data_IF_470368753842
#
_entry.id   IF_470368753842
#
_cell.length_a   1.000
_cell.length_b   1.000
_cell.length_c   1.000
_cell.angle_alpha   90.00
_cell.angle_beta   90.00
_cell.angle_gamma   90.00
#
_symmetry.space_group_name_H-M   'P 1'
#
loop_
_entity.id
_entity.type
_entity.pdbx_description
1 polymer ?
#
# COMPACT_ATOMS: atom_id res chain seq x y z
N UNK A 1 22.98 19.83 -5.13
CA UNK A 1 23.83 20.62 -4.13
C UNK A 1 23.48 20.63 -2.91
N UNK A 2 23.79 19.72 -1.84
CA UNK A 2 23.58 19.82 -0.21
C UNK A 2 21.99 19.59 -0.09
N UNK A 3 21.74 18.70 0.19
CA UNK A 3 21.10 18.50 2.03
C UNK A 3 20.62 17.04 1.88
N UNK A 4 20.50 16.07 2.45
CA UNK A 4 21.14 15.38 3.66
C UNK A 4 19.68 15.03 4.72
N UNK A 5 19.24 13.83 4.97
CA UNK A 5 20.03 12.80 5.94
C UNK A 5 19.04 11.54 6.29
N UNK A 6 19.50 10.57 5.53
CA UNK A 6 19.39 9.12 6.50
C UNK A 6 20.01 8.74 7.64
N UNK A 7 19.20 8.61 9.01
CA UNK A 7 20.05 8.30 10.41
C UNK A 7 19.88 7.00 9.97
N UNK A 8 20.88 5.86 9.84
CA UNK A 8 21.04 4.57 10.30
C UNK A 8 21.74 4.46 11.53
N UNK A 9 21.50 3.66 12.61
CA UNK A 9 22.31 3.31 13.50
C UNK A 9 23.20 5.33 14.19
N UNK A 10 22.55 5.82 13.74
CA UNK A 10 22.91 7.65 13.81
C UNK A 10 24.22 8.11 13.23
N UNK A 11 24.41 7.44 11.84
CA UNK A 11 25.33 7.65 11.16
C UNK A 11 25.26 7.64 9.72
N UNK A 12 25.59 8.35 9.02
CA UNK A 12 25.53 7.79 7.41
C UNK A 12 27.01 7.14 6.89
N UNK A 13 26.57 5.90 6.56
CA UNK A 13 27.76 4.94 6.60
C UNK A 13 27.18 4.16 4.32
N UNK A 14 28.29 4.20 4.18
CA UNK A 14 28.32 2.58 3.07
C UNK A 14 28.03 1.57 3.32
N UNK A 15 27.48 0.64 2.20
CA UNK A 15 26.89 -0.83 2.82
C UNK A 15 28.19 -1.37 3.01
N UNK A 16 29.15 -1.49 2.52
CA UNK A 16 30.74 -1.98 2.84
C UNK A 16 31.06 -1.80 4.27
N UNK A 17 30.94 -0.81 5.07
CA UNK A 17 30.89 -0.13 6.55
C UNK A 17 29.62 -0.79 7.29
N UNK A 18 29.06 -0.69 7.12
CA UNK A 18 27.59 -1.94 7.40
C UNK A 18 27.61 -3.04 7.84
N UNK A 19 27.86 -3.46 6.33
CA UNK A 19 28.19 -4.82 6.64
C UNK A 19 29.80 -5.39 7.64
N UNK A 20 30.51 -4.59 7.12
CA UNK A 20 32.18 -4.60 7.81
C UNK A 20 31.35 -4.24 9.61
N UNK A 21 31.33 -3.08 10.38
CA UNK A 21 30.37 -2.86 11.68
C UNK A 21 29.74 -3.97 12.34
N UNK A 22 28.52 -4.28 11.96
CA UNK A 22 27.87 -5.33 12.50
C UNK A 22 29.00 -6.93 12.88
N UNK A 23 29.76 -6.96 11.69
CA UNK A 23 31.24 -8.55 11.99
C UNK A 23 31.86 -8.00 13.02
N UNK A 24 32.11 -7.11 13.49
CA UNK A 24 33.41 -6.20 13.92
C UNK A 24 33.06 -5.64 14.96
N UNK A 25 32.11 -4.99 15.21
CA UNK A 25 31.51 -4.19 16.54
C UNK A 25 32.03 -5.45 17.51
N UNK A 26 31.27 -6.44 17.71
CA UNK A 26 31.14 -7.08 18.70
C UNK A 26 32.70 -8.05 18.97
N UNK A 27 33.77 -7.70 18.58
CA UNK A 27 34.88 -7.85 18.98
C UNK A 27 35.93 -7.14 18.63
N UNK A 28 35.62 -5.37 18.59
CA UNK A 28 36.24 -4.43 18.19
C UNK A 28 37.39 -4.27 19.43
N UNK A 29 37.42 -4.62 20.88
CA UNK A 29 37.93 -4.43 21.69
C UNK A 29 39.59 -5.40 21.30
N UNK A 30 39.77 -6.69 20.48
CA UNK A 30 40.55 -7.89 19.99
C UNK A 30 41.39 -6.88 19.05
N UNK A 31 40.84 -6.13 18.06
CA UNK A 31 41.39 -5.62 17.13
C UNK A 31 42.69 -4.65 17.90
N UNK A 32 44.00 -5.55 16.79
CA UNK A 32 45.14 -4.26 17.01
C UNK A 32 45.38 -3.51 15.79
N UNK A 33 46.07 -2.20 15.69
CA UNK A 33 46.69 -1.54 14.58
C UNK A 33 48.16 -1.64 14.40
N UNK A 34 48.73 -1.90 13.23
CA UNK A 34 50.31 -1.99 12.81
C UNK A 34 50.49 -1.04 12.39
N UNK A 35 49.92 0.64 12.69
CA UNK A 35 50.30 1.62 11.44
C UNK A 35 50.33 2.76 12.61
N UNK A 36 50.07 2.33 13.92
CA UNK A 36 50.46 3.72 15.05
C UNK A 36 48.82 4.81 14.94
N UNK A 37 47.61 3.51 15.12
CA UNK A 37 46.29 4.46 15.28
C UNK A 37 45.84 4.79 14.49
N UNK A 38 46.40 5.65 13.58
CA UNK A 38 46.34 7.10 13.09
C UNK A 38 45.94 7.03 11.41
N UNK A 39 45.60 5.61 10.86
CA UNK A 39 45.08 5.15 9.69
C UNK A 39 43.94 5.88 8.64
N UNK A 40 44.51 6.27 7.85
CA UNK A 40 43.05 7.06 6.78
C UNK A 40 42.84 6.12 6.41
N UNK A 41 40.95 6.29 6.70
CA UNK A 41 40.26 5.16 6.31
C UNK A 41 38.84 6.09 5.00
N UNK A 42 39.48 5.50 3.78
CA UNK A 42 39.10 6.00 2.59
C UNK A 42 38.36 4.74 1.84
N UNK A 43 37.83 5.02 0.58
CA UNK A 43 37.07 3.86 0.03
C UNK A 43 38.06 3.18 -0.53
N UNK A 44 39.17 3.34 -0.97
CA UNK A 44 40.42 2.64 -1.30
C UNK A 44 41.18 1.89 0.03
N UNK A 45 41.19 2.48 0.69
CA UNK A 45 42.29 1.76 2.57
C UNK A 45 41.59 1.41 3.23
N UNK A 46 40.13 1.61 3.05
CA UNK A 46 39.63 0.79 4.01
C UNK A 46 39.68 -0.58 4.15
N UNK A 47 40.71 -1.12 3.85
CA UNK A 47 40.15 -2.77 3.50
C UNK A 47 41.78 -2.83 4.42
N UNK A 48 43.11 -1.95 4.71
CA UNK A 48 44.24 -2.34 5.23
C UNK A 48 44.29 -2.37 6.56
N UNK A 49 43.38 -1.39 7.59
CA UNK A 49 43.30 -1.85 9.18
C UNK A 49 41.91 -1.73 9.69
N UNK A 50 41.68 -3.20 10.21
CA UNK A 50 40.17 -3.18 10.65
C UNK A 50 39.82 -2.60 11.88
N UNK A 51 40.79 -2.36 12.72
CA UNK A 51 40.93 -1.75 13.90
C UNK A 51 40.53 0.39 13.90
N UNK A 52 41.55 1.18 12.72
CA UNK A 52 40.86 2.29 12.47
C UNK A 52 39.92 2.14 11.81
N UNK A 53 39.20 1.11 11.09
CA UNK A 53 38.07 1.33 10.51
C UNK A 53 37.09 0.75 11.49
N UNK A 54 37.17 0.57 12.42
CA UNK A 54 35.52 0.16 12.87
C UNK A 54 35.42 1.45 13.86
N UNK A 55 36.98 2.08 14.44
CA UNK A 55 37.44 2.93 15.68
C UNK A 55 36.23 4.15 14.79
N UNK A 56 36.74 4.32 13.78
CA UNK A 56 36.18 5.37 12.54
C UNK A 56 34.87 4.73 12.54
N UNK A 57 34.06 3.97 12.70
CA UNK A 57 32.39 3.78 12.26
C UNK A 57 31.94 3.84 13.64
N UNK A 58 32.60 4.00 14.85
CA UNK A 58 32.14 4.16 16.17
C UNK A 58 32.09 6.30 16.49
N UNK A 59 33.47 6.29 15.43
CA UNK A 59 33.43 7.95 15.53
C UNK A 59 32.33 8.61 14.56
N UNK A 60 32.00 8.11 13.50
CA UNK A 60 30.76 8.78 12.87
C UNK A 60 29.37 8.10 13.41
N UNK A 61 29.36 7.43 14.80
CA UNK A 61 28.24 7.63 15.62
C UNK A 61 27.05 6.44 15.31
N UNK A 62 28.05 4.98 14.62
CA UNK A 62 27.33 3.89 14.77
C UNK A 62 27.43 2.92 16.22
N UNK A 63 26.29 2.65 17.00
CA UNK A 63 26.18 1.81 18.05
C UNK A 63 25.70 0.69 18.11
N UNK A 64 26.78 -0.19 18.85
CA UNK A 64 26.58 -1.84 18.66
C UNK A 64 25.23 -2.44 19.33
N UNK A 65 25.01 -2.04 20.26
CA UNK A 65 23.52 -2.14 21.02
C UNK A 65 22.31 -2.13 19.95
N UNK A 66 22.18 -1.60 18.26
CA UNK A 66 21.55 -1.78 17.47
C UNK A 66 21.86 -3.11 16.50
N UNK A 67 22.94 -4.05 17.48
CA UNK A 67 23.14 -5.38 16.49
C UNK A 67 22.71 -6.27 17.47
N UNK A 68 21.53 -7.31 16.98
CA UNK A 68 20.78 -7.82 17.69
C UNK A 68 21.68 -9.03 18.32
N UNK A 69 21.55 -9.32 19.50
CA UNK A 69 22.32 -10.23 20.04
C UNK A 69 22.35 -11.86 19.78
N UNK A 70 23.77 -12.41 20.03
CA UNK A 70 23.34 -13.99 19.71
C UNK A 70 22.66 -15.02 20.26
N UNK A 71 21.60 -14.29 21.02
CA UNK A 71 20.17 -14.67 21.20
C UNK A 71 19.72 -14.80 21.18
N UNK A 72 19.48 -13.70 20.96
CA UNK A 72 18.09 -13.42 19.28
C UNK A 72 18.20 -14.41 18.02
N UNK A 73 18.83 -14.41 17.52
CA UNK A 73 19.57 -15.63 16.86
C UNK A 73 19.33 -17.41 16.92
N UNK A 74 19.70 -17.65 18.17
CA UNK A 74 19.49 -18.69 18.53
C UNK A 74 18.08 -18.69 18.34
N UNK A 75 16.78 -18.10 19.53
CA UNK A 75 15.68 -18.16 19.59
C UNK A 75 14.78 -18.04 17.92
N UNK A 76 15.46 -17.44 16.94
CA UNK A 76 15.32 -17.44 15.80
C UNK A 76 15.18 -18.88 15.28
N UNK A 77 16.38 -19.96 14.95
CA UNK A 77 16.66 -21.16 14.85
C UNK A 77 15.82 -22.07 15.72
N UNK A 78 15.07 -21.91 16.71
CA UNK A 78 14.78 -22.57 17.45
C UNK A 78 12.75 -22.69 17.12
N UNK A 79 12.81 -21.48 16.86
CA UNK A 79 11.22 -21.13 16.57
C UNK A 79 10.93 -21.51 14.71
N UNK A 80 11.52 -21.47 14.16
CA UNK A 80 11.89 -22.09 12.44
C UNK A 80 11.41 -23.46 12.73
N UNK A 81 12.32 -24.47 13.76
CA UNK A 81 11.97 -25.65 14.24
C UNK A 81 10.66 -26.43 14.43
N UNK A 82 10.14 -25.34 15.42
CA UNK A 82 8.55 -25.38 16.03
C UNK A 82 7.60 -25.54 15.17
N UNK A 83 7.83 -24.38 14.09
CA UNK A 83 6.59 -24.34 13.14
C UNK A 83 6.13 -25.59 11.77
N UNK A 84 6.84 -26.41 12.10
CA UNK A 84 6.57 -26.99 11.46
C UNK A 84 6.29 -29.04 11.88
N UNK A 85 5.85 -28.47 13.50
CA UNK A 85 5.37 -29.80 14.06
C UNK A 85 3.85 -29.89 15.15
N UNK A 86 3.06 -28.63 14.66
CA UNK A 86 1.40 -28.52 15.36
C UNK A 86 0.57 -28.14 14.22
N UNK A 87 0.16 -29.09 13.70
CA UNK A 87 -1.06 -29.22 13.08
C UNK A 87 -2.25 -29.91 14.15
N UNK A 88 -2.69 -30.10 15.25
CA UNK A 88 -3.82 -31.13 15.64
C UNK A 88 -4.42 -29.93 17.11
N UNK A 89 -5.68 -29.90 16.72
CA UNK A 89 -6.96 -29.98 18.30
C UNK A 89 -6.86 -28.27 18.78
N UNK A 90 -8.03 -27.78 18.88
CA UNK A 90 -9.51 -27.83 19.14
C UNK A 90 -9.32 -26.46 20.79
N UNK A 91 -10.05 -26.17 20.88
CA UNK A 91 -11.65 -25.39 20.68
C UNK A 91 -11.85 -24.19 21.96
N UNK A 92 -12.42 -23.60 21.91
CA UNK A 92 -13.90 -22.74 22.72
C UNK A 92 -13.50 -22.02 23.90
N UNK A 93 -14.10 -21.38 24.89
CA UNK A 93 -15.52 -20.61 24.86
C UNK A 93 -15.44 -19.51 25.72
N UNK A 94 -16.42 -18.38 25.03
CA UNK A 94 -17.36 -17.19 25.57
C UNK A 94 -16.77 -16.66 26.77
N UNK A 95 -16.92 -15.56 27.18
CA UNK A 95 -18.71 -14.87 27.32
C UNK A 95 -18.13 -13.07 27.40
N UNK A 96 -19.31 -12.48 26.77
CA UNK A 96 -20.26 -10.93 27.75
C UNK A 96 -19.34 -9.41 27.71
N UNK A 97 -19.97 -8.56 27.10
CA UNK A 97 -20.35 -7.04 27.43
C UNK A 97 -19.84 -6.10 28.21
N UNK A 98 -19.98 -4.35 27.57
CA UNK A 98 -20.61 -4.08 26.96
C UNK A 98 -20.10 -2.37 26.89
N UNK A 99 -20.57 -1.84 25.76
CA UNK A 99 -20.17 -0.24 26.00
C UNK A 99 -18.96 0.19 25.36
N UNK A 100 -18.98 0.99 24.35
CA UNK A 100 -18.33 2.38 23.48
C UNK A 100 -18.02 2.39 22.20
N UNK A 101 -19.31 2.78 21.71
CA UNK A 101 -19.06 2.69 19.95
C UNK A 101 -18.25 4.44 19.57
N UNK A 102 -18.17 5.10 19.96
CA UNK A 102 -16.94 6.00 19.95
C UNK A 102 -15.26 5.63 19.80
N UNK A 103 -14.99 4.93 20.94
CA UNK A 103 -13.60 3.99 21.45
C UNK A 103 -13.49 3.45 20.46
N UNK A 104 -14.37 2.28 20.16
CA UNK A 104 -14.55 0.95 19.33
C UNK A 104 -13.61 1.81 17.88
N UNK A 105 -14.37 3.01 16.76
CA UNK A 105 -14.17 3.12 15.57
C UNK A 105 -12.52 3.57 15.53
N UNK A 106 -12.16 4.01 16.47
CA UNK A 106 -10.81 4.72 16.80
C UNK A 106 -9.87 3.41 16.69
N UNK A 107 -10.60 2.11 17.68
CA UNK A 107 -9.52 1.18 18.32
C UNK A 107 -9.67 -0.13 17.22
N UNK A 108 -10.12 -0.25 16.20
CA UNK A 108 -10.77 -0.92 14.69
C UNK A 108 -9.78 -0.10 13.80
N UNK A 109 -9.30 1.29 13.75
CA UNK A 109 -8.54 1.40 12.79
C UNK A 109 -7.35 1.47 13.21
N UNK A 110 -7.11 1.56 14.58
CA UNK A 110 -5.45 1.20 15.08
C UNK A 110 -5.71 -0.28 15.08
N UNK A 111 -6.27 -1.11 15.47
CA UNK A 111 -5.56 -2.28 15.45
C UNK A 111 -5.50 -2.97 14.23
N UNK A 112 -6.29 -2.27 13.01
CA UNK A 112 -6.13 -2.58 11.49
C UNK A 112 -4.57 -2.62 10.80
N UNK A 113 -4.41 -1.22 11.62
CA UNK A 113 -2.77 -0.25 11.57
C UNK A 113 -1.98 -1.06 12.50
N UNK A 114 -1.86 -1.85 13.25
CA UNK A 114 -0.80 -2.59 14.01
C UNK A 114 -1.17 -4.12 13.84
N UNK A 115 -2.27 -4.70 13.45
CA UNK A 115 -1.65 -5.97 12.30
C UNK A 115 -1.13 -6.04 11.46
N UNK A 116 -1.44 -4.91 10.56
CA UNK A 116 -0.65 -4.39 9.20
C UNK A 116 0.16 -4.34 9.48
N UNK A 117 0.98 -3.46 10.43
CA UNK A 117 2.18 -2.82 10.85
C UNK A 117 3.00 -4.03 11.58
N UNK A 118 2.41 -5.30 12.16
CA UNK A 118 3.32 -6.47 12.11
C UNK A 118 3.09 -7.49 10.75
N UNK A 119 2.79 -7.21 10.30
CA UNK A 119 2.78 -7.88 8.58
C UNK A 119 3.73 -7.22 7.45
N UNK A 120 3.70 -6.12 7.86
CA UNK A 120 4.85 -4.86 7.46
C UNK A 120 6.02 -5.52 7.58
N UNK A 121 6.50 -5.58 8.83
CA UNK A 121 7.95 -6.69 9.61
C UNK A 121 8.45 -7.83 8.70
N UNK A 122 7.08 -9.04 8.54
CA UNK A 122 7.11 -9.41 7.57
C UNK A 122 7.63 -9.78 6.05
N UNK A 123 7.02 -8.92 5.35
CA UNK A 123 7.31 -8.17 4.09
C UNK A 123 8.31 -7.34 3.89
N UNK A 124 8.76 -5.76 4.72
CA UNK A 124 9.94 -5.19 5.17
C UNK A 124 11.00 -6.08 5.60
N UNK A 125 11.00 -7.29 6.04
CA UNK A 125 12.20 -7.96 6.56
C UNK A 125 13.07 -8.80 5.11
N UNK A 126 12.05 -8.85 4.10
CA UNK A 126 12.59 -8.98 2.76
C UNK A 126 12.83 -8.48 1.90
N UNK A 127 11.89 -7.40 2.12
CA UNK A 127 12.45 -5.93 1.43
C UNK A 127 13.47 -5.45 1.86
N UNK A 128 13.86 -5.14 2.85
CA UNK A 128 14.74 -4.29 3.58
C UNK A 128 16.20 -5.07 2.65
N UNK A 129 16.23 -5.88 2.40
CA UNK A 129 17.28 -6.68 1.76
C UNK A 129 17.64 -6.70 0.12
N UNK A 130 16.42 -6.49 -0.32
CA UNK A 130 16.34 -6.19 -1.94
C UNK A 130 15.84 -5.06 -2.31
N UNK A 131 15.33 -4.09 -1.68
CA UNK A 131 15.15 -2.67 -1.63
C UNK A 131 16.13 -1.62 -0.71
N UNK A 132 16.37 -0.33 -1.69
CA UNK A 132 16.87 0.73 -0.87
C UNK A 132 16.36 1.34 0.03
N UNK A 133 16.27 2.14 1.04
CA UNK A 133 16.01 3.22 2.03
C UNK A 133 15.00 4.20 1.42
N UNK A 134 15.64 4.43 0.09
CA UNK A 134 14.29 5.59 0.02
C UNK A 134 12.88 4.86 -0.50
N UNK A 135 13.02 3.56 -1.28
CA UNK A 135 11.79 2.70 -1.88
C UNK A 135 11.22 2.56 -0.98
N UNK A 136 11.86 1.65 -0.19
CA UNK A 136 11.30 1.15 1.55
C UNK A 136 10.55 2.77 1.70
N UNK A 137 11.20 3.22 2.09
CA UNK A 137 10.49 4.86 2.71
C UNK A 137 8.97 5.37 2.17
N UNK A 138 9.36 5.12 0.38
CA UNK A 138 7.40 5.30 -0.38
C UNK A 138 6.76 3.89 -0.42
N UNK A 139 7.49 2.66 -0.04
CA UNK A 139 6.59 1.32 0.31
C UNK A 139 5.84 1.82 1.74
N UNK A 140 6.51 2.30 2.66
CA UNK A 140 5.92 2.37 3.82
C UNK A 140 4.88 3.93 3.82
N UNK A 141 5.18 4.89 3.22
CA UNK A 141 4.45 6.14 3.48
C UNK A 141 2.82 5.67 2.32
N UNK A 142 3.18 5.01 1.44
CA UNK A 142 2.23 4.27 0.55
C UNK A 142 1.41 3.64 1.62
N UNK A 143 1.74 2.91 1.98
CA UNK A 143 0.63 1.85 2.73
C UNK A 143 0.49 2.57 4.10
N UNK A 144 0.90 3.16 4.75
CA UNK A 144 0.41 4.07 5.76
C UNK A 144 -0.91 4.80 5.00
N UNK A 145 -0.46 5.63 4.30
CA UNK A 145 -1.56 6.45 3.72
C UNK A 145 -3.15 5.76 3.21
N UNK A 146 -2.90 4.34 2.53
CA UNK A 146 -3.96 3.52 2.12
C UNK A 146 -4.85 2.95 3.44
N UNK A 147 -4.19 2.41 4.41
CA UNK A 147 -4.61 2.11 5.70
C UNK A 147 -6.20 2.35 6.07
N UNK A 148 -6.35 3.65 5.74
CA UNK A 148 -7.85 4.68 5.92
C UNK A 148 -8.52 4.47 4.89
N UNK A 149 -8.47 3.78 3.89
CA UNK A 149 -9.20 3.47 2.73
C UNK A 149 -10.23 2.53 2.96
N UNK A 150 -9.81 1.80 3.27
CA UNK A 150 -10.46 0.05 4.13
C UNK A 150 -11.53 0.23 4.72
N UNK A 151 -12.52 -0.81 4.31
CA UNK A 151 -13.98 -0.82 4.65
C UNK A 151 -13.89 -1.71 6.14
N UNK A 152 -14.74 -1.31 7.33
CA UNK A 152 -14.94 -2.22 8.36
C UNK A 152 -15.38 -3.35 7.55
N UNK A 153 -15.06 -4.78 8.38
CA UNK A 153 -15.35 -5.52 8.15
C UNK A 153 -17.16 -5.88 8.87
N UNK A 154 -17.83 -5.85 8.02
CA UNK A 154 -19.42 -5.88 8.21
C UNK A 154 -19.88 -7.43 8.27
N UNK A 155 -20.79 -8.22 9.15
CA UNK A 155 -21.42 -9.42 8.89
C UNK A 155 -22.33 -9.11 8.28
N UNK A 156 -22.41 -9.75 6.64
CA UNK A 156 -23.71 -9.26 5.84
C UNK A 156 -24.80 -9.97 6.28
N UNK A 157 -25.65 -9.29 5.94
CA UNK A 157 -27.86 -9.52 6.19
C UNK A 157 -27.75 -9.64 4.59
N UNK A 158 -28.54 -11.11 4.10
CA UNK A 158 -28.90 -11.73 3.04
C UNK A 158 -29.87 -10.73 2.37
N UNK A 159 -29.95 -9.21 3.16
CA UNK A 159 -31.32 -9.00 1.90
C UNK A 159 -30.82 -8.58 0.49
N UNK A 160 -31.18 -8.85 -0.49
CA UNK A 160 -31.35 -8.72 -1.67
C UNK A 160 -31.62 -7.73 -1.90
N UNK A 161 -30.83 -5.82 -2.10
CA UNK A 161 -31.43 -4.80 -2.51
C UNK A 161 -32.31 -4.71 -3.85
N UNK A 162 -33.49 -3.79 -4.05
CA UNK A 162 -33.77 -3.45 -4.94
C UNK A 162 -33.01 -2.61 -5.80
N UNK A 163 -33.05 -3.13 -6.96
CA UNK A 163 -32.24 -1.42 -8.24
C UNK A 163 -32.23 -0.28 -6.98
N UNK A 164 -33.07 0.54 -6.80
CA UNK A 164 -33.41 1.66 -5.98
C UNK A 164 -32.65 1.98 -4.77
N UNK A 165 -32.55 1.59 -4.25
CA UNK A 165 -31.92 0.85 -2.86
C UNK A 165 -30.37 0.83 -2.99
N UNK A 166 -30.24 -0.29 -3.98
CA UNK A 166 -28.90 -0.23 -4.59
C UNK A 166 -28.23 0.80 -4.74
N UNK A 167 -28.72 1.66 -5.64
CA UNK A 167 -28.27 2.76 -6.34
C UNK A 167 -27.91 4.38 -4.92
N UNK A 168 -28.74 3.96 -4.16
CA UNK A 168 -28.40 5.07 -2.92
C UNK A 168 -27.63 4.70 -2.25
N UNK A 169 -27.83 3.29 -1.91
CA UNK A 169 -26.61 3.17 -0.96
C UNK A 169 -25.15 3.00 -1.47
N UNK A 170 -25.05 2.94 -2.97
CA UNK A 170 -23.56 2.99 -4.24
C UNK A 170 -23.33 4.54 -3.74
N UNK A 171 -24.16 5.09 -4.10
CA UNK A 171 -23.90 6.90 -4.01
C UNK A 171 -23.75 7.75 -3.04
N UNK A 172 -23.86 6.74 -1.71
CA UNK A 172 -24.09 7.24 -0.46
C UNK A 172 -22.33 6.61 0.11
N UNK A 173 -22.20 5.64 -0.56
CA UNK A 173 -20.45 4.91 -0.23
C UNK A 173 -20.10 5.76 -0.91
N UNK A 174 -19.91 5.99 -2.37
CA UNK A 174 -19.27 6.83 -3.26
C UNK A 174 -18.46 8.15 -2.47
N UNK A 175 -19.00 9.06 -1.88
CA UNK A 175 -18.91 9.74 -1.06
C UNK A 175 -17.99 9.49 0.39
N UNK A 176 -18.31 8.22 0.96
CA UNK A 176 -17.11 8.22 1.68
C UNK A 176 -15.58 7.70 1.25
N UNK A 177 -15.87 6.93 0.10
CA UNK A 177 -14.55 6.54 -0.33
C UNK A 177 -13.61 7.93 -1.30
N UNK A 178 -14.50 8.86 -1.84
CA UNK A 178 -13.99 10.11 -2.15
C UNK A 178 -13.14 10.54 -1.09
N UNK A 179 -14.33 10.87 -0.28
CA UNK A 179 -13.26 11.57 1.23
C UNK A 179 -12.44 10.69 1.79
N UNK A 180 -12.08 9.25 2.00
CA UNK A 180 -11.04 8.26 1.96
C UNK A 180 -9.70 8.61 1.78
N UNK A 181 -10.05 8.88 0.06
CA UNK A 181 -9.34 8.99 -1.11
C UNK A 181 -8.44 10.27 -1.08
N UNK A 182 -9.00 11.08 -0.59
CA UNK A 182 -8.78 12.35 -0.57
C UNK A 182 -7.85 12.63 0.60
N UNK A 183 -8.47 11.75 2.15
CA UNK A 183 -7.30 11.69 2.84
C UNK A 183 -6.26 11.03 3.17
N UNK A 184 -6.13 10.11 2.28
CA UNK A 184 -4.80 9.33 1.75
C UNK A 184 -4.18 10.07 0.89
N UNK A 185 -4.69 11.28 -0.06
CA UNK A 185 -3.73 11.64 -0.78
C UNK A 185 -2.78 12.62 -0.07
N UNK A 186 -3.48 13.20 1.03
CA UNK A 186 -2.82 14.48 1.83
C UNK A 186 -1.90 14.12 2.71
N UNK A 187 -2.09 12.38 2.87
CA UNK A 187 -1.22 11.68 3.45
C UNK A 187 0.85 11.42 3.57
N UNK A 188 0.24 11.95 1.72
CA UNK A 188 1.46 11.15 0.76
C UNK A 188 2.33 12.75 0.61
N UNK A 189 3.41 12.76 0.72
CA UNK A 189 4.24 13.66 0.74
C UNK A 189 4.21 14.85 -0.51
N UNK A 190 4.14 13.68 -1.63
CA UNK A 190 4.40 14.22 -3.24
C UNK A 190 3.08 14.76 -3.39
N UNK A 191 2.55 14.35 -3.08
CA UNK A 191 0.97 14.65 -3.16
C UNK A 191 0.63 16.03 -3.00
N UNK A 192 0.95 16.71 -1.46
CA UNK A 192 0.98 17.70 -0.33
C UNK A 192 1.97 18.94 -1.28
N UNK A 193 2.78 18.23 -1.84
CA UNK A 193 3.72 19.03 -2.70
C UNK A 193 3.25 20.00 -4.00
N UNK A 194 2.21 19.11 -4.63
CA UNK A 194 1.68 19.72 -5.82
C UNK A 194 0.86 20.88 -5.35
N UNK A 195 0.39 21.89 -6.76
CA UNK A 195 -0.31 23.10 -6.27
C UNK A 195 -1.57 22.53 -6.45
N UNK A 196 -2.69 23.66 -6.12
CA UNK A 196 -3.85 22.91 -6.02
C UNK A 196 -4.62 22.46 -6.89
N UNK A 197 -4.18 23.76 -8.37
CA UNK A 197 -5.23 22.86 -9.26
C UNK A 197 -4.81 21.61 -9.91
N UNK A 198 -3.28 21.35 -9.56
CA UNK A 198 -3.12 19.51 -9.99
C UNK A 198 -3.62 18.83 -8.89
N UNK A 199 -3.52 19.05 -8.14
CA UNK A 199 -4.48 18.08 -6.73
C UNK A 199 -5.88 17.72 -7.30
N UNK A 200 -6.35 19.10 -7.60
CA UNK A 200 -8.01 19.03 -7.76
C UNK A 200 -7.95 18.08 -9.16
N UNK A 201 -7.53 18.43 -10.39
CA UNK A 201 -7.40 17.79 -11.56
C UNK A 201 -7.20 16.05 -11.54
N UNK A 202 -5.93 15.84 -10.46
CA UNK A 202 -5.59 14.48 -10.41
C UNK A 202 -6.91 13.75 -9.66
N UNK A 203 -7.28 14.50 -8.18
CA UNK A 203 -8.43 13.72 -7.45
C UNK A 203 -9.55 13.62 -8.53
N UNK A 204 -10.06 14.39 -8.92
CA UNK A 204 -11.32 14.30 -9.97
C UNK A 204 -11.15 13.07 -11.01
N UNK A 205 -10.20 13.17 -11.85
CA UNK A 205 -9.83 11.75 -12.49
C UNK A 205 -9.20 10.59 -11.81
N UNK A 206 -9.08 10.42 -10.63
CA UNK A 206 -8.34 9.02 -10.06
C UNK A 206 -9.47 8.87 -8.73
N UNK A 207 -10.19 9.37 -8.49
CA UNK A 207 -11.52 8.95 -7.34
C UNK A 207 -12.70 7.53 -7.99
N UNK A 208 -12.91 8.34 -9.11
CA UNK A 208 -13.94 6.77 -9.64
C UNK A 208 -13.35 5.83 -9.99
N UNK A 209 -11.84 6.02 -11.22
CA UNK A 209 -11.12 4.84 -11.00
C UNK A 209 -10.75 3.67 -9.68
N UNK A 210 -10.57 4.62 -8.91
CA UNK A 210 -9.88 3.90 -7.11
C UNK A 210 -11.07 3.60 -6.75
N UNK A 211 -12.26 4.14 -6.75
CA UNK A 211 -13.36 3.43 -6.30
C UNK A 211 -13.39 1.73 -6.98
N UNK A 212 -13.74 2.12 -8.44
CA UNK A 212 -13.73 0.95 -9.04
C UNK A 212 -12.33 -0.50 -8.83
N UNK A 213 -11.28 0.29 -9.00
CA UNK A 213 -10.20 -0.39 -8.33
C UNK A 213 -10.41 -1.21 -6.70
N UNK A 214 -10.34 -0.47 -6.23
CA UNK A 214 -10.66 -0.71 -5.05
C UNK A 214 -12.08 -2.37 -4.90
N UNK A 215 -12.66 -1.90 -5.35
CA UNK A 215 -14.20 -2.44 -5.40
C UNK A 215 -13.93 -4.56 -5.92
N UNK A 216 -12.91 -4.94 -6.37
CA UNK A 216 -12.52 -5.81 -6.31
C UNK A 216 -11.66 -6.77 -5.23
N UNK A 217 -11.33 -6.04 -4.52
CA UNK A 217 -10.87 -6.79 -3.04
C UNK A 217 -12.00 -7.50 -2.25
N UNK A 218 -12.58 -6.77 -2.22
CA UNK A 218 -14.19 -6.97 -1.60
C UNK A 218 -15.62 -7.93 -2.26
N UNK A 219 -14.94 -7.55 -3.56
CA UNK A 219 -15.58 -8.82 -4.68
C UNK A 219 -16.00 -10.71 -4.11
N UNK A 220 -16.46 -11.07 -4.52
CA UNK A 220 -16.99 -12.54 -3.86
C UNK A 220 -16.88 -12.86 -5.64
N UNK A 221 -16.25 -13.48 -6.40
CA UNK A 221 -16.20 -14.14 -7.34
C UNK A 221 -16.86 -15.80 -7.45
N UNK A 222 -17.01 -16.33 -7.05
CA UNK A 222 -18.12 -17.46 -6.42
C UNK A 222 -19.59 -17.50 -6.35
N UNK A 223 -19.77 -16.01 -5.56
CA UNK A 223 -21.14 -15.24 -6.06
C UNK A 223 -21.53 -14.20 -6.81
N UNK A 224 -20.86 -13.70 -7.62
CA UNK A 224 -20.64 -12.69 -8.10
C UNK A 224 -21.18 -11.49 -7.54
N UNK A 225 -20.78 -11.05 -6.28
CA UNK A 225 -21.57 -10.08 -5.75
C UNK A 225 -20.48 -9.48 -4.48
N UNK A 226 -20.77 -8.39 -4.21
CA UNK A 226 -20.37 -7.45 -2.87
C UNK A 226 -21.00 -7.34 -1.76
N UNK A 227 -20.88 -7.50 -0.52
CA UNK A 227 -20.95 -6.94 0.50
C UNK A 227 -20.43 -5.44 1.54
N UNK A 228 -21.75 -4.62 0.99
CA UNK A 228 -22.19 -3.41 1.18
C UNK A 228 -22.53 -3.21 2.33
N UNK A 229 -21.52 -2.25 3.12
CA UNK A 229 -21.83 -1.71 3.93
C UNK A 229 -22.97 -0.85 4.24
N UNK A 230 -24.10 -0.30 4.92
CA UNK A 230 -24.75 0.58 4.44
C UNK A 230 -24.58 1.46 5.76
N UNK A 231 -24.52 0.80 6.74
CA UNK A 231 -24.05 1.54 8.43
C UNK A 231 -22.84 0.37 8.87
N UNK A 232 -22.55 1.11 10.65
CA UNK A 232 -21.68 0.00 10.92
C UNK A 232 -21.94 -1.22 11.81
N UNK A 233 -23.34 -1.65 11.44
CA UNK A 233 -23.35 -2.94 11.71
C UNK A 233 -24.36 -3.85 10.96
N UNK A 234 -24.65 -2.92 9.94
CA UNK A 234 -26.11 -3.60 8.86
C UNK A 234 -25.32 -3.83 7.42
N UNK A 235 -25.16 -4.53 6.52
CA UNK A 235 -24.84 -4.64 5.16
C UNK A 235 -25.27 -5.69 4.39
N UNK A 236 -25.79 -5.16 3.08
CA UNK A 236 -26.21 -5.74 1.86
C UNK A 236 -26.00 -6.40 0.92
N UNK A 237 -26.10 -7.19 0.27
CA UNK A 237 -25.60 -8.00 -0.47
C UNK A 237 -26.20 -7.38 -2.41
N UNK A 238 -25.10 -6.80 -2.81
CA UNK A 238 -24.93 -6.07 -4.16
C UNK A 238 -24.34 -7.20 -4.90
N UNK A 239 -25.41 -7.45 -6.06
CA UNK A 239 -24.97 -8.90 -7.25
C UNK A 239 -24.45 -7.77 -8.06
N UNK A 240 -23.91 -8.51 -9.01
CA UNK A 240 -23.21 -8.14 -10.31
C UNK A 240 -24.59 -7.74 -10.82
N UNK A 241 -25.44 -8.61 -11.46
CA UNK A 241 -26.33 -8.63 -12.25
C UNK A 241 -27.09 -7.56 -12.21
N UNK A 242 -27.10 -6.70 -11.16
CA UNK A 242 -27.71 -5.19 -11.09
C UNK A 242 -27.21 -4.06 -12.33
N UNK A 243 -26.01 -4.63 -12.71
CA UNK A 243 -25.31 -3.47 -13.97
C UNK A 243 -26.25 -4.02 -15.05
N UNK A 244 -27.10 -4.91 -15.25
CA UNK A 244 -27.83 -5.57 -16.40
C UNK A 244 -29.32 -4.85 -16.29
N UNK A 245 -29.43 -3.73 -15.41
CA UNK A 245 -30.80 -2.82 -15.25
C UNK A 245 -29.90 -1.28 -15.88
N UNK A 246 -28.90 -1.37 -16.10
CA UNK A 246 -28.37 0.19 -16.16
C UNK A 246 -28.51 -0.36 -18.13
N UNK A 247 -28.61 0.61 -19.15
CA UNK A 247 -28.81 1.12 -20.52
C UNK A 247 -27.02 0.81 -20.69
N UNK A 248 -26.88 -0.26 -22.06
CA UNK A 248 -25.06 -0.18 -22.27
C UNK A 248 -25.13 -1.68 -22.06
N UNK A 249 -23.69 -1.24 -22.23
CA UNK A 249 -22.38 -3.10 -21.72
C UNK A 249 -21.89 -3.09 -20.83
N UNK A 250 -22.33 -2.28 -19.10
CA UNK A 250 -21.70 -1.84 -18.08
C UNK A 250 -21.44 -3.45 -17.45
N UNK A 251 -22.49 -4.23 -17.78
CA UNK A 251 -22.43 -5.76 -16.84
C UNK A 251 -21.09 -6.15 -17.56
N UNK A 252 -21.10 -5.91 -19.04
CA UNK A 252 -20.28 -7.38 -19.92
C UNK A 252 -18.82 -6.65 -19.21
N UNK A 253 -18.78 -5.45 -19.75
CA UNK A 253 -17.18 -4.55 -19.35
C UNK A 253 -17.11 -4.81 -17.53
N UNK A 254 -17.77 -4.70 -16.74
CA UNK A 254 -17.47 -4.31 -15.74
C UNK A 254 -16.78 -5.48 -15.38
N UNK A 255 -17.86 -6.83 -15.74
CA UNK A 255 -17.21 -8.06 -15.14
C UNK A 255 -16.21 -8.45 -15.99
N UNK A 256 -15.89 -8.33 -17.12
CA UNK A 256 -14.57 -8.60 -17.75
C UNK A 256 -13.32 -7.78 -16.87
N UNK A 257 -13.23 -6.70 -16.89
CA UNK A 257 -12.12 -6.00 -15.79
C UNK A 257 -12.23 -6.94 -14.08
N UNK A 258 -13.45 -7.58 -14.04
CA UNK A 258 -12.78 -8.27 -12.27
C UNK A 258 -12.42 -9.46 -12.64
N UNK A 259 -12.68 -10.54 -14.06
CA UNK A 259 -12.13 -11.45 -14.26
C UNK A 259 -10.82 -11.31 -14.91
N UNK A 260 -10.13 -10.12 -15.46
CA UNK A 260 -9.03 -10.05 -16.58
C UNK A 260 -7.92 -9.40 -14.51
N UNK A 261 -8.47 -8.91 -13.65
CA UNK A 261 -7.95 -8.71 -13.14
C UNK A 261 -7.67 -9.93 -11.61
N UNK A 262 -8.59 -10.81 -11.62
CA UNK A 262 -8.29 -12.02 -11.34
C UNK A 262 -8.10 -12.24 -9.90
N UNK A 263 -7.96 -13.75 -9.42
CA UNK A 263 -7.91 -13.47 -7.71
C UNK A 263 -6.53 -13.29 -7.41
N UNK A 264 -5.77 -13.67 -8.38
CA UNK A 264 -4.28 -13.47 -8.08
C UNK A 264 -3.74 -12.20 -7.98
N UNK A 265 -4.50 -11.22 -7.78
CA UNK A 265 -4.41 -9.74 -7.13
C UNK A 265 -4.90 -8.99 -6.44
N UNK A 266 -6.18 -9.58 -6.26
CA UNK A 266 -7.12 -9.28 -5.61
C UNK A 266 -6.37 -9.15 -3.71
N UNK A 267 -5.73 -10.55 -3.54
CA UNK A 267 -5.55 -11.45 -2.35
C UNK A 267 -3.93 -10.18 -2.27
N UNK A 268 -3.46 -9.60 -2.64
CA UNK A 268 -2.05 -8.61 -2.62
C UNK A 268 -2.27 -7.20 -2.60
N UNK A 269 -3.07 -6.79 -1.87
CA UNK A 269 -3.27 -5.79 -1.07
C UNK A 269 -1.38 -4.95 -1.94
N UNK A 270 -0.21 -5.24 -1.87
CA UNK A 270 0.80 -3.90 -1.52
C UNK A 270 0.97 -3.88 -3.19
N UNK A 271 0.12 -4.70 -4.36
CA UNK A 271 -0.58 -4.47 -6.10
C UNK A 271 -1.18 -3.15 -5.67
N UNK A 272 -1.95 -3.67 -5.14
CA UNK A 272 -3.67 -3.03 -5.47
C UNK A 272 -3.12 -1.56 -4.80
N UNK A 273 -2.35 -1.26 -3.62
CA UNK A 273 -2.33 0.10 -3.29
C UNK A 273 -1.16 0.65 -4.19
N UNK A 274 -0.16 0.17 -4.48
CA UNK A 274 1.13 0.56 -6.24
C UNK A 274 0.19 0.53 -7.22
N UNK A 275 -0.99 0.16 -7.42
CA UNK A 275 -1.76 0.91 -8.67
C UNK A 275 -2.53 2.05 -8.73
N UNK A 276 -3.15 2.05 -6.94
CA UNK A 276 -3.76 3.14 -6.40
C UNK A 276 -2.86 4.60 -6.80
N UNK A 277 -1.93 4.79 -6.35
CA UNK A 277 -0.69 5.32 -6.76
C UNK A 277 -0.37 5.54 -8.39
N UNK A 278 -0.34 4.52 -9.39
CA UNK A 278 -0.33 4.88 -10.27
C UNK A 278 -1.14 5.87 -10.77
N UNK A 279 -2.45 4.99 -10.59
CA UNK A 279 -3.69 5.65 -11.03
C UNK A 279 -3.74 7.58 -10.67
N UNK A 280 -3.35 7.76 -9.64
CA UNK A 280 -4.21 8.60 -8.61
C UNK A 280 -2.65 10.17 -9.66
N UNK A 281 -1.22 9.37 -9.41
CA UNK A 281 -0.23 10.28 -10.29
C UNK A 281 -0.62 10.17 -11.96
N UNK A 282 -1.40 10.21 -12.15
CA UNK A 282 -1.51 10.51 -14.17
C UNK A 282 -1.60 11.38 -14.77
N UNK A 283 0.29 11.45 -15.55
CA UNK A 283 0.07 13.13 -16.36
C UNK A 283 -0.63 13.18 -17.22
N UNK A 284 -1.22 12.30 -17.38
CA UNK A 284 -1.84 12.74 -19.12
C UNK A 284 -3.71 13.26 -18.94
N UNK A 285 -4.07 13.46 -17.32
CA UNK A 285 -5.00 14.20 -17.04
C UNK A 285 -5.44 15.59 -17.76
N UNK A 286 -6.07 16.29 -17.88
CA UNK A 286 -6.79 17.72 -18.59
C UNK A 286 -6.37 18.63 -17.55
N UNK A 287 -6.10 19.53 -17.78
CA UNK A 287 -5.68 20.66 -17.20
C UNK A 287 -4.69 20.84 -15.99
N UNK A 288 -3.44 19.69 -16.29
CA UNK A 288 -2.57 19.73 -15.34
C UNK A 288 -1.63 20.95 -15.69
N UNK A 289 -0.82 21.94 -14.45
CA UNK A 289 0.19 22.68 -14.43
C UNK A 289 1.11 22.21 -14.67
N UNK A 290 1.90 21.41 -13.83
CA UNK A 290 2.83 20.43 -13.77
C UNK A 290 3.00 19.31 -13.80
N UNK A 291 2.98 18.70 -14.97
CA UNK A 291 2.73 17.42 -15.64
C UNK A 291 4.39 16.59 -15.22
N UNK A 292 5.25 17.39 -15.27
CA UNK A 292 6.56 16.75 -15.13
C UNK A 292 6.58 15.80 -13.90
N UNK A 293 6.35 16.96 -12.99
CA UNK A 293 6.79 16.65 -11.38
C UNK A 293 5.47 15.43 -11.59
N UNK A 294 4.09 14.88 -12.06
CA UNK A 294 3.17 14.19 -11.62
C UNK A 294 3.91 12.89 -12.50
N UNK A 295 4.47 13.15 -13.45
CA UNK A 295 4.91 11.75 -14.29
C UNK A 295 6.70 11.41 -13.43
N UNK A 296 7.32 12.09 -13.13
CA UNK A 296 8.15 11.35 -12.25
C UNK A 296 7.66 10.44 -11.27
N UNK A 297 6.16 10.98 -10.26
CA UNK A 297 5.83 10.25 -8.84
C UNK A 297 4.74 8.92 -9.81
N UNK A 298 4.18 9.31 -10.66
CA UNK A 298 3.93 7.82 -11.24
C UNK A 298 4.70 6.82 -12.21
N UNK A 299 5.92 6.95 -12.79
CA UNK A 299 6.97 6.53 -12.67
C UNK A 299 7.94 5.51 -12.17
N UNK A 300 7.55 6.42 -10.16
CA UNK A 300 8.71 6.07 -9.07
C UNK A 300 7.57 4.82 -8.45
N UNK A 301 6.19 4.92 -8.81
CA UNK A 301 5.10 4.07 -8.67
C UNK A 301 5.10 2.69 -9.44
N UNK A 302 5.51 2.88 -10.45
CA UNK A 302 5.57 1.89 -11.79
C UNK A 302 6.86 1.11 -11.49
N UNK A 303 7.64 1.81 -11.24
CA UNK A 303 9.31 1.01 -11.01
C UNK A 303 9.06 0.15 -9.36
N UNK A 304 8.63 0.89 -8.65
CA UNK A 304 8.55 -0.06 -7.57
C UNK A 304 7.30 -1.50 -7.48
N UNK A 305 6.00 -1.41 -8.29
CA UNK A 305 5.51 -1.73 -8.68
C UNK A 305 6.67 -3.11 -9.28
N UNK A 306 7.37 -2.99 -10.27
CA UNK A 306 8.17 -3.96 -11.23
C UNK A 306 8.84 -4.56 -10.14
N UNK A 307 9.44 -3.87 -9.69
CA UNK A 307 10.50 -4.06 -8.20
C UNK A 307 9.96 -5.30 -7.54
N UNK A 308 8.57 -5.04 -6.74
CA UNK A 308 7.91 -5.63 -6.31
C UNK A 308 7.87 -6.96 -6.92
N UNK A 309 7.31 -6.74 -7.92
CA UNK A 309 6.87 -8.18 -8.37
C UNK A 309 8.26 -9.17 -8.92
N UNK A 310 9.00 -8.82 -9.12
CA UNK A 310 10.68 -8.98 -9.31
C UNK A 310 10.88 -9.73 -8.25
N UNK A 311 10.64 -9.28 -6.72
CA UNK A 311 10.87 -10.28 -5.57
C UNK A 311 10.04 -11.21 -4.97
N UNK A 312 8.99 -10.82 -5.52
CA UNK A 312 7.55 -12.03 -5.68
C UNK A 312 7.74 -13.62 -6.12
N UNK A 313 8.37 -13.25 -7.54
CA UNK A 313 8.52 -14.05 -8.66
C UNK A 313 10.29 -14.71 -9.00
N UNK A 314 10.32 -15.68 -8.85
CA UNK A 314 11.69 -16.22 -9.37
C UNK A 314 12.12 -16.17 -10.67
N UNK A 315 11.13 -15.68 -11.96
CA UNK A 315 11.87 -15.29 -12.91
C UNK A 315 11.46 -13.89 -13.39
N UNK A 316 12.12 -13.53 -13.86
CA UNK A 316 12.59 -12.01 -14.59
C UNK A 316 11.26 -11.98 -15.25
N UNK A 317 11.39 -12.62 -16.34
CA UNK A 317 10.37 -12.91 -17.31
C UNK A 317 8.64 -13.24 -17.09
N UNK A 318 8.67 -13.72 -15.56
CA UNK A 318 7.13 -14.06 -15.45
C UNK A 318 6.86 -12.56 -14.81
N UNK A 319 7.57 -11.93 -13.92
CA UNK A 319 7.86 -10.56 -13.24
C UNK A 319 7.29 -9.31 -14.36
N UNK A 320 8.40 -9.32 -15.61
CA UNK A 320 7.64 -8.35 -16.55
C UNK A 320 6.09 -8.61 -17.37
N UNK A 321 6.13 -9.74 -17.33
CA UNK A 321 5.07 -10.24 -18.11
C UNK A 321 3.12 -9.85 -17.07
N UNK A 322 3.66 -9.91 -15.90
CA UNK A 322 2.64 -9.54 -15.01
C UNK A 322 2.17 -8.03 -14.44
N UNK A 323 3.96 -7.24 -14.62
CA UNK A 323 4.26 -6.38 -14.88
C UNK A 323 3.08 -5.44 -16.21
N UNK A 324 2.88 -6.13 -17.70
CA UNK A 324 2.51 -5.58 -18.42
C UNK A 324 0.95 -5.94 -18.55
N UNK A 325 0.68 -6.95 -17.90
CA UNK A 325 -0.32 -7.26 -17.71
C UNK A 325 -1.59 -6.35 -16.91
N UNK A 326 -0.94 -6.05 -15.44
CA UNK A 326 -1.55 -4.91 -14.74
C UNK A 326 -1.76 -3.80 -15.39
N UNK A 327 -0.76 -3.42 -16.27
CA UNK A 327 -0.46 -1.85 -17.12
C UNK A 327 -1.83 -1.74 -17.94
N UNK A 328 -1.75 -3.36 -18.69
CA UNK A 328 -3.12 -3.21 -19.33
C UNK A 328 -4.68 -3.48 -19.02
N UNK A 329 -4.74 -3.80 -17.62
CA UNK A 329 -5.33 -4.01 -16.96
C UNK A 329 -6.17 -2.51 -16.28
N UNK A 330 -5.23 -1.68 -16.29
CA UNK A 330 -5.64 -0.32 -15.64
C UNK A 330 -6.03 0.32 -16.57
N UNK A 331 -5.75 -0.36 -18.23
CA UNK A 331 -6.24 0.81 -19.35
C UNK A 331 -7.83 0.43 -19.74
N UNK A 332 -7.60 -1.16 -19.71
CA UNK A 332 -9.37 -1.47 -19.12
C UNK A 332 -10.09 -0.95 -18.52
N UNK A 333 -9.73 -0.36 -16.83
CA UNK A 333 -10.39 0.02 -15.59
C UNK A 333 -10.48 1.67 -16.42
N UNK A 334 -9.74 1.90 -17.35
CA UNK A 334 -10.02 3.62 -17.82
C UNK A 334 -10.94 3.75 -18.30
N UNK A 335 -11.47 2.28 -19.46
CA UNK A 335 -12.77 2.11 -20.21
C UNK A 335 -14.14 2.38 -19.89
N UNK A 336 -13.85 1.13 -18.69
CA UNK A 336 -15.07 0.48 -17.89
C UNK A 336 -15.67 1.85 -16.60
N UNK A 337 -14.63 2.78 -16.87
CA UNK A 337 -14.69 3.57 -15.90
C UNK A 337 -15.82 4.81 -16.12
N UNK A 338 -15.42 5.15 -17.52
CA UNK A 338 -16.13 5.81 -18.50
C UNK A 338 -17.54 5.68 -18.37
N UNK A 339 -17.78 4.52 -18.78
CA UNK A 339 -19.19 4.38 -18.59
C UNK A 339 -19.92 4.29 -17.25
N UNK A 340 -19.24 3.80 -16.18
CA UNK A 340 -19.91 4.16 -14.96
C UNK A 340 -19.68 5.75 -14.43
N UNK A 341 -18.73 6.13 -14.73
CA UNK A 341 -18.99 7.96 -14.73
C UNK A 341 -20.60 8.93 -15.50
N UNK A 342 -20.32 8.05 -16.62
CA UNK A 342 -21.57 8.69 -17.89
C UNK A 342 -23.11 7.93 -16.87
N UNK A 343 -23.17 6.79 -16.60
CA UNK A 343 -24.39 6.46 -15.99
C UNK A 343 -24.82 6.58 -14.23
N UNK A 344 -23.35 6.96 -13.66
CA UNK A 344 -23.33 7.74 -12.36
C UNK A 344 -24.32 8.73 -12.41
N UNK A 345 -23.85 10.09 -13.34
CA UNK A 345 -24.44 10.87 -13.63
C UNK A 345 -25.95 11.31 -13.79
N UNK A 346 -26.06 10.08 -15.17
CA UNK A 346 -27.08 9.82 -15.85
C UNK A 346 -28.62 9.67 -14.83
N UNK A 347 -28.12 8.85 -13.62
CA UNK A 347 -28.72 8.24 -12.07
C UNK A 347 -29.28 9.27 -11.82
N UNK A 348 -28.61 11.08 -11.62
CA UNK A 348 -28.87 12.08 -11.05
C UNK A 348 -28.72 11.64 -9.55
N UNK A 349 -27.75 11.68 -9.20
CA UNK A 349 -27.04 10.97 -7.49
C UNK A 349 -27.72 12.32 -7.01
N UNK A 350 -28.87 12.01 -6.29
CA UNK A 350 -29.18 12.52 -4.93
C UNK A 350 -28.72 12.95 -3.78
N UNK A 351 -28.21 11.65 -3.89
CA UNK A 351 -27.67 11.30 -2.08
C UNK A 351 -25.84 11.51 -2.65
N UNK A 352 -25.76 12.28 -3.55
CA UNK A 352 -24.21 12.38 -3.28
C UNK A 352 -23.90 13.92 -2.69
N UNK A 353 -22.56 13.60 -1.46
CA UNK A 353 -22.12 14.77 -1.00
C UNK A 353 -21.98 15.54 -1.81
N UNK A 354 -21.21 17.22 -1.12
CA UNK A 354 -20.93 18.19 -1.97
C UNK A 354 -19.55 17.80 -2.75
N UNK A 355 -18.90 16.63 -1.78
CA UNK A 355 -17.38 16.56 -2.38
C UNK A 355 -17.45 15.75 -3.87
N UNK A 356 -18.72 14.64 -3.72
CA UNK A 356 -18.67 13.88 -4.89
C UNK A 356 -19.20 14.85 -5.92
N UNK A 357 -20.46 15.72 -5.73
CA UNK A 357 -20.56 16.33 -6.69
C UNK A 357 -19.48 17.29 -7.10
N UNK A 358 -18.22 18.13 -6.83
CA UNK A 358 -17.44 18.94 -7.05
C UNK A 358 -16.44 17.65 -7.57
N UNK A 359 -16.61 16.47 -7.61
CA UNK A 359 -15.40 15.04 -8.15
C UNK A 359 -15.98 14.94 -9.28
N UNK A 360 -16.96 14.91 -9.20
CA UNK A 360 -17.87 14.46 -10.50
C UNK A 360 -18.30 15.64 -11.25
N UNK A 361 -17.88 16.49 -10.96
CA UNK A 361 -18.40 17.75 -11.51
C UNK A 361 -20.37 17.78 -12.07
N UNK A 362 -21.34 17.23 -10.81
CA UNK A 362 -22.48 17.14 -11.02
C UNK A 362 -23.23 18.32 -11.52
N UNK A 363 -22.55 19.72 -11.16
CA UNK A 363 -23.10 21.02 -10.71
C UNK A 363 -22.55 22.10 -11.57
N UNK A 364 -21.72 21.31 -12.65
CA UNK A 364 -20.59 22.35 -13.52
C UNK A 364 -20.78 22.21 -15.00
#
# INVERSE_FOLDING_TARGET
MWLLYFLLYSALTCESCRSFFRRTAPKAQDLKCYFGDKCEITCVTRKFCKKCRIQKCFDVGMKIEWILSGEERQLRKERKKRSKGEESSADSTSDSSSDTNAVKRATVEQSLVERRAAEMPALVRDLIFAFNDLEISRFRELFTSTVSMRDPVVTPTFETTNFVDALKVLQKRCDIKCRRIVKMSTNMSEFTGLCEEDKIALLKAACPEIICLISIINFNFDGEYWNVAIDEDHATTLRLDIFKLVQGNLYEAHRQFLWSMSEQYNSDINIIDLLIAIILFNPNQPNLVHKDMVKVQQQMYMYLLRRYLELKHSSKTESEIRFVKLMNNLQELYAVNRIHVDKFLESGPKEAGPLVEEIYDINN
#
